data_IF_350597173233
#
_entry.id   IF_350597173233
#
_cell.length_a   1.000
_cell.length_b   1.000
_cell.length_c   1.000
_cell.angle_alpha   90.00
_cell.angle_beta   90.00
_cell.angle_gamma   90.00
#
_symmetry.space_group_name_H-M   'P 1'
#
loop_
_entity.id
_entity.type
_entity.pdbx_description
1 polymer ?
#
# COMPACT_ATOMS: atom_id res chain seq x y z
N UNK A 1 1.49 -12.84 12.23
CA UNK A 1 1.57 -11.64 12.58
C UNK A 1 1.18 -11.01 10.63
N UNK A 2 0.39 -9.53 10.60
CA UNK A 2 0.06 -9.01 9.47
C UNK A 2 0.81 -8.00 8.86
N UNK A 3 0.31 -7.76 7.83
CA UNK A 3 0.73 -6.83 6.89
C UNK A 3 -0.19 -5.52 6.52
N UNK A 4 -0.16 -4.44 6.82
CA UNK A 4 -0.75 -3.17 6.89
C UNK A 4 -0.45 -2.13 5.95
N UNK A 5 -1.04 -1.34 5.45
CA UNK A 5 -0.42 0.17 4.72
C UNK A 5 -0.88 1.43 5.31
N UNK A 6 -0.78 2.30 4.41
CA UNK A 6 -0.82 3.90 5.13
C UNK A 6 -0.73 4.36 4.04
N UNK A 7 -1.58 4.91 3.16
CA UNK A 7 -1.16 6.08 2.46
C UNK A 7 -1.35 7.94 2.69
N UNK A 8 -0.23 8.43 2.94
CA UNK A 8 -0.66 9.76 3.03
C UNK A 8 -0.30 10.62 2.29
N UNK A 9 -1.77 11.21 1.45
CA UNK A 9 -1.68 12.46 0.30
C UNK A 9 -1.29 13.54 0.87
N UNK A 10 -0.50 13.97 0.54
CA UNK A 10 0.23 15.43 0.34
C UNK A 10 -0.39 16.16 -0.17
N UNK A 11 -0.84 16.07 -1.57
CA UNK A 11 -1.29 16.94 -2.45
C UNK A 11 -2.31 17.39 -1.82
N UNK A 12 -3.35 16.39 -1.37
CA UNK A 12 -4.70 16.81 -1.00
C UNK A 12 -4.52 17.34 0.25
N UNK A 13 -3.69 16.55 1.68
CA UNK A 13 -3.22 16.96 2.78
C UNK A 13 -4.31 16.23 3.56
N UNK A 14 -4.13 14.51 3.35
CA UNK A 14 -4.65 13.87 4.05
C UNK A 14 -4.73 12.17 3.86
N UNK A 15 -5.70 11.40 4.67
CA UNK A 15 -5.45 10.22 4.23
C UNK A 15 -6.28 9.65 2.81
N UNK A 16 -5.34 9.32 1.92
CA UNK A 16 -5.42 8.68 0.46
C UNK A 16 -7.10 8.10 0.66
N UNK A 17 -7.83 8.50 1.05
CA UNK A 17 -9.08 7.63 1.32
C UNK A 17 -9.89 6.81 0.07
N UNK A 18 -10.45 5.69 -0.22
CA UNK A 18 -11.35 5.05 -1.09
C UNK A 18 -10.20 4.32 -2.32
N UNK A 19 -8.81 4.75 -1.48
CA UNK A 19 -7.86 4.13 -3.21
C UNK A 19 -7.95 2.51 -3.13
N UNK A 20 -7.83 2.25 -4.20
CA UNK A 20 -8.11 0.30 -4.40
C UNK A 20 -6.43 0.01 -4.44
N UNK A 21 -6.21 -0.87 -3.03
CA UNK A 21 -4.90 -1.91 -3.20
C UNK A 21 -5.08 -3.28 -3.72
N UNK A 22 -3.95 -3.57 -3.77
CA UNK A 22 -3.74 -5.23 -4.17
C UNK A 22 -2.48 -5.50 -3.74
N UNK A 23 -2.39 -6.83 -2.87
CA UNK A 23 -1.44 -7.64 -2.55
C UNK A 23 -1.42 -8.58 -3.21
N UNK A 24 0.03 -9.00 -3.93
CA UNK A 24 0.47 -10.57 -4.45
C UNK A 24 1.25 -10.92 -3.69
N UNK A 25 1.36 -12.57 -3.27
CA UNK A 25 2.31 -13.12 -2.39
C UNK A 25 2.27 -14.48 -2.18
N UNK A 26 2.99 -15.23 -1.86
CA UNK A 26 2.93 -16.80 -1.83
C UNK A 26 1.70 -17.47 -1.71
N UNK A 27 0.79 -16.50 -0.34
CA UNK A 27 -1.05 -16.67 -0.40
C UNK A 27 -1.42 -16.90 -2.08
N UNK A 28 -1.05 -16.01 -2.78
CA UNK A 28 -1.97 -15.48 -3.72
C UNK A 28 -2.19 -13.78 -4.16
N UNK A 29 -3.27 -13.76 -4.35
CA UNK A 29 -3.80 -12.27 -4.01
C UNK A 29 -5.02 -12.17 -3.36
N UNK A 30 -4.65 -10.55 -2.72
CA UNK A 30 -5.81 -9.92 -1.76
C UNK A 30 -6.21 -8.51 -2.84
N UNK A 31 -7.52 -7.88 -2.20
CA UNK A 31 -7.51 -6.66 -2.78
C UNK A 31 -8.16 -5.85 -0.96
N UNK A 32 -8.12 -4.61 -1.28
CA UNK A 32 -8.53 -3.95 -0.14
C UNK A 32 -8.73 -2.09 -0.53
N UNK A 33 -9.43 -1.91 0.32
CA UNK A 33 -10.20 -0.26 -0.15
C UNK A 33 -9.62 0.35 0.93
N UNK A 34 -8.93 1.53 1.09
CA UNK A 34 -8.39 2.05 1.88
C UNK A 34 -9.68 3.04 2.88
N UNK A 35 -9.58 3.14 4.74
CA UNK A 35 -10.01 3.95 5.16
C UNK A 35 -10.08 5.29 4.76
N UNK A 36 -10.86 6.34 5.89
CA UNK A 36 -11.08 7.68 5.81
C UNK A 36 -9.95 8.45 6.13
N UNK A 37 -8.79 7.33 6.72
CA UNK A 37 -7.63 7.45 7.33
C UNK A 37 -6.35 7.21 6.56
N UNK A 38 -7.08 6.97 5.25
CA UNK A 38 -5.97 6.12 4.15
C UNK A 38 -5.32 4.89 4.65
N UNK A 39 -5.97 4.14 5.24
CA UNK A 39 -5.42 2.90 5.87
C UNK A 39 -6.54 1.24 5.68
N UNK A 40 -5.44 0.30 5.72
CA UNK A 40 -6.14 -0.81 5.51
C UNK A 40 -4.92 -2.30 6.48
N UNK A 41 -5.63 -3.14 7.19
CA UNK A 41 -5.16 -4.44 7.11
C UNK A 41 -4.86 -5.09 5.62
N UNK A 42 -4.18 -5.59 4.93
CA UNK A 42 -4.28 -6.10 3.69
C UNK A 42 -3.79 -7.77 3.80
N UNK A 43 -3.15 -7.94 5.01
CA UNK A 43 -3.10 -9.73 5.49
C UNK A 43 -3.63 -9.67 6.59
N UNK A 44 -4.05 -10.79 7.45
CA UNK A 44 -4.14 -11.08 8.86
C UNK A 44 -3.08 -12.09 9.18
N UNK A 45 -2.29 -12.62 8.22
CA UNK A 45 -1.34 -14.04 8.36
C UNK A 45 -0.41 -13.31 7.77
N UNK A 46 0.86 -13.99 7.63
CA UNK A 46 1.90 -13.84 6.65
C UNK A 46 2.54 -15.03 6.64
N UNK A 47 3.48 -15.83 5.42
CA UNK A 47 4.31 -16.22 5.08
C UNK A 47 5.92 -16.15 4.75
N UNK A 48 6.62 -16.29 4.69
CA UNK A 48 8.34 -16.30 4.54
C UNK A 48 8.37 -15.64 3.12
N UNK A 49 8.53 -14.79 2.30
CA UNK A 49 8.62 -14.81 0.89
C UNK A 49 8.62 -13.70 0.18
N UNK A 50 8.45 -13.19 -0.67
CA UNK A 50 7.97 -11.71 -1.24
C UNK A 50 6.99 -11.18 -1.29
N UNK A 51 6.95 -10.15 -1.30
CA UNK A 51 4.70 -9.41 -1.11
C UNK A 51 5.27 -8.23 -2.37
N UNK A 52 4.02 -8.20 -2.76
CA UNK A 52 3.95 -6.89 -3.80
C UNK A 52 2.51 -6.48 -3.36
N UNK A 53 2.88 -4.98 -2.90
CA UNK A 53 1.43 -4.13 -2.84
C UNK A 53 1.55 -3.31 -4.55
N UNK A 54 -0.14 -3.50 -5.07
CA UNK A 54 -0.12 -2.33 -5.86
C UNK A 54 -0.89 -1.50 -5.16
N UNK A 55 -0.70 -0.44 -5.25
CA UNK A 55 -0.94 0.99 -5.08
C UNK A 55 -2.02 1.84 -6.48
N UNK A 56 -3.39 1.72 -6.49
CA UNK A 56 -4.10 2.31 -7.62
C UNK A 56 -4.03 3.94 -7.45
N UNK A 57 -2.56 4.30 -8.06
CA UNK A 57 -2.65 6.10 -7.87
C UNK A 57 -3.56 7.18 -8.74
N UNK A 58 -3.55 6.14 -9.68
CA UNK A 58 -3.92 7.35 -11.02
C UNK A 58 -5.47 7.23 -11.13
N UNK A 59 -5.78 5.85 -10.88
CA UNK A 59 -7.77 5.54 -10.21
C UNK A 59 -8.07 7.12 -9.37
N UNK A 60 -6.74 6.61 -8.34
CA UNK A 60 -7.32 7.66 -7.10
C UNK A 60 -6.99 9.57 -7.45
N UNK A 61 -5.98 9.43 -8.15
CA UNK A 61 -5.28 11.45 -8.15
C UNK A 61 -6.00 11.74 -9.67
N UNK A 62 -6.47 10.74 -10.65
CA UNK A 62 -6.99 11.61 -12.08
C UNK A 62 -5.72 12.09 -12.34
N UNK A 63 -5.80 13.48 -13.31
CA UNK A 63 -4.69 13.48 -14.23
C UNK A 63 -4.18 14.73 -12.82
N UNK A 64 -4.22 14.96 -11.81
CA UNK A 64 -3.55 16.01 -11.27
C UNK A 64 -2.09 15.25 -10.77
N UNK A 65 -2.23 13.00 -10.78
CA UNK A 65 -1.35 12.42 -10.66
C UNK A 65 -0.43 11.98 -11.71
N UNK A 66 0.85 11.85 -11.80
CA UNK A 66 1.67 11.34 -12.96
C UNK A 66 1.76 9.65 -12.69
N UNK A 67 1.60 9.26 -11.03
CA UNK A 67 1.63 7.59 -11.53
C UNK A 67 0.30 6.89 -11.74
N UNK A 68 0.10 6.28 -12.75
CA UNK A 68 -0.84 5.09 -13.20
C UNK A 68 -1.59 4.27 -11.75
N UNK A 69 -0.17 3.48 -11.90
CA UNK A 69 0.12 1.89 -10.41
C UNK A 69 1.40 2.27 -10.09
N UNK A 70 1.24 2.25 -8.60
CA UNK A 70 2.85 1.75 -7.82
C UNK A 70 2.88 0.67 -7.20
N UNK A 71 3.87 0.03 -7.73
CA UNK A 71 3.67 -1.45 -6.94
C UNK A 71 5.13 -1.16 -5.99
N UNK A 72 5.47 -1.74 -5.39
CA UNK A 72 6.32 -1.63 -3.97
C UNK A 72 6.50 -3.22 -3.56
N UNK A 73 7.65 -3.53 -4.01
CA UNK A 73 8.15 -5.40 -4.06
C UNK A 73 8.86 -5.46 -2.44
N UNK A 74 8.91 -6.27 -1.60
CA UNK A 74 9.42 -6.22 -0.50
C UNK A 74 9.71 -7.71 0.31
N UNK A 75 10.14 -8.02 1.30
CA UNK A 75 10.72 -9.41 1.45
C UNK A 75 9.90 -9.44 2.79
N UNK A 76 9.69 -10.60 2.93
CA UNK A 76 8.94 -11.14 4.68
C UNK A 76 9.43 -11.94 5.11
N UNK A 77 10.66 -11.50 6.09
CA UNK A 77 11.76 -12.74 6.49
C UNK A 77 11.45 -13.31 7.59
N UNK A 78 10.37 -12.41 8.58
CA UNK A 78 9.67 -13.10 9.76
C UNK A 78 8.40 -13.01 10.12
N UNK A 79 7.54 -14.11 9.61
CA UNK A 79 6.21 -14.26 9.85
C UNK A 79 5.64 -13.53 10.83
N UNK A 80 6.03 -13.84 11.75
CA UNK A 80 5.68 -13.75 13.66
C UNK A 80 5.92 -12.31 13.31
N UNK A 81 6.56 -11.37 12.46
CA UNK A 81 6.79 -9.99 12.28
C UNK A 81 5.68 -9.16 11.97
N UNK A 82 5.41 -7.86 12.38
CA UNK A 82 4.00 -7.04 11.76
C UNK A 82 5.03 -6.27 10.57
N UNK A 83 4.19 -5.95 9.85
CA UNK A 83 4.64 -5.19 8.11
C UNK A 83 3.92 -3.77 8.08
N UNK A 84 4.23 -2.86 8.47
CA UNK A 84 3.55 -1.58 8.12
C UNK A 84 4.23 -1.32 7.14
N UNK A 85 3.72 -1.18 5.99
CA UNK A 85 4.29 -0.68 4.55
C UNK A 85 3.93 0.83 4.12
N UNK A 86 4.21 2.12 4.67
CA UNK A 86 3.21 3.08 3.87
C UNK A 86 3.54 3.75 2.94
N UNK A 87 2.99 4.50 1.86
CA UNK A 87 2.88 5.09 1.07
C UNK A 87 2.95 6.81 1.16
N UNK A 88 4.10 7.56 1.30
CA UNK A 88 3.78 9.18 0.97
C UNK A 88 3.57 9.72 -0.50
N UNK A 89 2.48 10.07 -1.62
CA UNK A 89 1.94 9.96 -2.30
C UNK A 89 1.66 11.92 -2.66
N UNK A 90 3.14 12.04 -3.36
CA UNK A 90 2.95 13.53 -4.32
C UNK A 90 2.29 13.14 -5.83
N UNK A 91 2.01 14.38 -5.77
CA UNK A 91 1.45 14.51 -7.60
C UNK A 91 2.73 13.94 -8.38
N UNK A 92 3.91 13.69 -8.54
CA UNK A 92 4.98 13.44 -9.49
C UNK A 92 6.24 12.99 -8.73
N UNK A 93 6.09 12.75 -7.19
CA UNK A 93 6.90 11.65 -6.33
C UNK A 93 6.61 10.89 -5.35
N UNK A 94 7.06 9.53 -5.01
CA UNK A 94 6.48 9.62 -3.63
C UNK A 94 7.33 8.80 -3.00
N UNK A 95 7.24 7.98 -1.63
CA UNK A 95 8.39 7.42 -0.63
C UNK A 95 7.46 6.82 -0.38
N UNK A 96 8.18 5.37 -0.08
CA UNK A 96 7.76 3.95 0.84
C UNK A 96 8.57 3.70 1.44
N UNK A 97 8.69 3.04 2.56
CA UNK A 97 9.83 2.05 3.88
C UNK A 97 8.50 1.58 4.12
N UNK A 98 9.37 0.91 5.47
CA UNK A 98 8.82 -0.68 6.51
C UNK A 98 9.16 0.56 7.55
N UNK A 99 7.74 0.70 8.25
CA UNK A 99 7.86 1.42 9.72
C UNK A 99 7.43 0.76 10.48
#
# INVERSE_FOLDING_TARGET
MSLTTHVLDIVRGGGAAGMQVEVTGPHGKAEAVLDDGGRAVLLAELVAGSYEILFHAGAYQGHVGFYDMIPVRFIVSDPAAHYHVPLVLGAFGYSTYRG
#
